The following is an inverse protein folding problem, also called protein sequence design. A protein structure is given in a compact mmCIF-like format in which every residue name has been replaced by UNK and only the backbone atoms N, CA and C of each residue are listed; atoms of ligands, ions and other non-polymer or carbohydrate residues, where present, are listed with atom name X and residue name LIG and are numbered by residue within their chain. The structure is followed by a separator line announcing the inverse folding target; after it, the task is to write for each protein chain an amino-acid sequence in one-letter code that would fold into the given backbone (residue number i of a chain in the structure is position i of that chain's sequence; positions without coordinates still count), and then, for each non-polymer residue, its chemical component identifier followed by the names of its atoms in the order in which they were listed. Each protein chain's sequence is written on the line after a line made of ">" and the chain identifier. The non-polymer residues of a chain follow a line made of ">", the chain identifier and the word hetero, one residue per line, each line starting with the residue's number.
data_IF_359337779030
#
_entry.id   IF_359337779030
#
_cell.length_a   1.000
_cell.length_b   1.000
_cell.length_c   1.000
_cell.angle_alpha   90.00
_cell.angle_beta   90.00
_cell.angle_gamma   90.00
#
_symmetry.space_group_name_H-M   'P 1'
#
loop_
_entity.id
_entity.type
_entity.pdbx_description
1 polymer ?
#
# COMPACT_ATOMS: atom_id res chain seq x y z
N UNK A 1 -68.84 38.17 7.85
CA UNK A 1 -67.00 38.12 8.04
C UNK A 1 -67.00 37.66 6.49
N UNK A 2 -67.40 38.29 5.23
CA UNK A 2 -67.40 37.83 3.65
C UNK A 2 -65.82 37.48 3.44
N UNK A 3 -65.66 36.69 2.91
CA UNK A 3 -64.15 35.87 2.52
C UNK A 3 -63.64 36.84 1.05
N UNK A 4 -62.33 37.24 1.76
CA UNK A 4 -61.91 37.92 0.35
C UNK A 4 -61.83 37.58 -0.94
N UNK A 5 -62.11 38.37 -1.78
CA UNK A 5 -62.25 38.20 -3.51
C UNK A 5 -61.26 36.94 -3.80
N UNK A 6 -59.90 36.97 -3.47
CA UNK A 6 -59.19 36.29 -4.27
C UNK A 6 -59.38 34.85 -4.03
N UNK A 7 -60.05 34.39 -2.72
CA UNK A 7 -60.25 32.86 -2.12
C UNK A 7 -61.49 32.22 -3.21
N UNK A 8 -61.86 32.78 -3.24
CA UNK A 8 -63.30 32.64 -3.93
C UNK A 8 -63.56 32.38 -5.47
N UNK A 9 -62.16 33.02 -6.05
CA UNK A 9 -61.67 32.59 -7.44
C UNK A 9 -60.92 31.44 -7.75
N UNK A 10 -60.63 30.67 -6.58
CA UNK A 10 -59.95 29.35 -7.04
C UNK A 10 -60.81 28.25 -7.16
N UNK A 11 -62.00 28.06 -7.13
CA UNK A 11 -63.09 26.86 -7.32
C UNK A 11 -63.03 25.91 -8.65
N UNK A 12 -61.90 26.67 -9.84
CA UNK A 12 -61.91 26.18 -11.27
C UNK A 12 -60.52 25.92 -10.84
N UNK A 13 -60.27 24.64 -10.51
CA UNK A 13 -59.02 24.01 -10.59
C UNK A 13 -58.44 23.90 -11.41
N UNK A 14 -57.22 24.31 -12.44
CA UNK A 14 -56.94 24.80 -13.42
C UNK A 14 -56.44 23.20 -14.08
N UNK A 15 -56.81 22.56 -14.82
CA UNK A 15 -56.26 21.07 -15.12
C UNK A 15 -55.67 21.34 -15.40
N UNK A 16 -54.49 20.76 -14.35
CA UNK A 16 -53.26 20.16 -14.65
C UNK A 16 -53.19 19.21 -16.19
N UNK A 17 -52.23 19.63 -16.71
CA UNK A 17 -51.69 18.70 -17.76
C UNK A 17 -51.11 17.09 -16.92
N UNK A 18 -52.36 16.38 -17.36
CA UNK A 18 -51.84 14.90 -16.99
C UNK A 18 -50.16 14.75 -16.91
N UNK A 19 -50.00 14.41 -15.62
CA UNK A 19 -48.12 14.04 -15.45
C UNK A 19 -48.41 12.93 -16.25
N UNK A 20 -48.51 12.81 -17.47
CA UNK A 20 -47.71 12.39 -18.81
C UNK A 20 -46.85 10.86 -17.97
N UNK A 21 -46.62 10.15 -17.93
CA UNK A 21 -45.66 9.45 -16.82
C UNK A 21 -44.46 9.48 -18.14
N UNK A 22 -43.70 10.22 -18.16
CA UNK A 22 -42.00 10.51 -18.74
C UNK A 22 -41.65 9.51 -18.16
N UNK A 23 -41.46 8.19 -19.08
CA UNK A 23 -40.49 7.13 -18.53
C UNK A 23 -39.09 7.65 -18.51
N UNK A 24 -38.44 7.64 -16.65
CA UNK A 24 -37.30 8.33 -16.92
C UNK A 24 -36.25 7.78 -18.42
N UNK A 25 -36.03 8.40 -19.13
CA UNK A 25 -35.11 9.15 -19.73
C UNK A 25 -34.07 8.07 -19.67
N UNK A 26 -33.32 7.10 -20.05
CA UNK A 26 -32.49 6.46 -19.17
C UNK A 26 -31.19 7.71 -18.84
N UNK A 27 -30.58 7.54 -17.67
CA UNK A 27 -29.79 8.84 -17.03
C UNK A 27 -28.68 8.18 -17.65
N UNK A 28 -28.38 8.46 -18.86
CA UNK A 28 -26.83 7.95 -19.28
C UNK A 28 -26.16 8.29 -17.78
N UNK A 29 -25.27 6.98 -17.61
CA UNK A 29 -24.69 6.95 -16.65
C UNK A 29 -23.49 8.45 -16.82
N UNK A 30 -24.12 9.04 -15.65
CA UNK A 30 -22.67 10.59 -15.57
C UNK A 30 -21.54 9.83 -15.21
N UNK A 31 -20.43 9.96 -16.30
CA UNK A 31 -19.37 10.07 -16.17
C UNK A 31 -19.02 10.43 -15.24
N UNK A 32 -18.36 10.14 -13.88
CA UNK A 32 -18.06 10.18 -12.77
C UNK A 32 -17.13 11.46 -12.98
N UNK A 33 -17.75 12.74 -12.06
CA UNK A 33 -16.65 13.91 -12.44
C UNK A 33 -15.26 13.53 -11.74
N UNK A 34 -14.10 14.13 -12.52
CA UNK A 34 -13.12 13.98 -11.93
C UNK A 34 -12.55 14.28 -10.00
N UNK A 35 -13.36 15.13 -9.97
CA UNK A 35 -13.64 15.43 -8.32
C UNK A 35 -14.44 15.05 -7.55
N UNK A 36 -15.15 13.98 -8.25
CA UNK A 36 -15.63 13.01 -7.44
C UNK A 36 -14.71 11.93 -7.17
N UNK A 37 -14.08 11.69 -8.06
CA UNK A 37 -12.64 10.65 -8.41
C UNK A 37 -11.63 10.68 -7.29
N UNK A 38 -11.23 12.03 -7.11
CA UNK A 38 -10.08 12.75 -6.56
C UNK A 38 -11.08 12.51 -4.88
N UNK A 39 -11.96 13.11 -4.41
CA UNK A 39 -12.76 12.88 -3.25
C UNK A 39 -12.95 11.52 -2.89
N UNK A 40 -13.24 10.49 -3.45
CA UNK A 40 -13.43 8.48 -3.35
C UNK A 40 -12.18 8.66 -3.05
N UNK A 41 -10.98 8.84 -3.81
CA UNK A 41 -9.66 8.62 -3.86
C UNK A 41 -9.08 8.98 -2.08
N UNK A 42 -9.53 10.15 -1.86
CA UNK A 42 -8.95 10.79 -0.33
C UNK A 42 -9.83 10.13 0.66
N UNK A 43 -11.28 9.59 0.68
CA UNK A 43 -11.73 8.68 1.26
C UNK A 43 -11.24 7.49 1.24
N UNK A 44 -10.88 7.07 0.28
CA UNK A 44 -10.28 5.71 0.72
C UNK A 44 -8.76 5.75 0.93
N UNK A 45 -7.90 6.53 0.87
CA UNK A 45 -6.73 6.47 1.65
C UNK A 45 -6.88 7.34 3.00
N UNK A 46 -7.74 7.24 3.31
CA UNK A 46 -8.07 7.69 5.12
C UNK A 46 -8.54 6.28 6.02
N UNK A 47 -9.28 6.20 4.71
CA UNK A 47 -10.07 4.42 5.35
C UNK A 47 -8.64 3.67 5.34
N UNK A 48 -7.46 3.06 4.96
CA UNK A 48 -7.11 2.28 4.34
C UNK A 48 -6.02 2.51 5.26
N UNK A 49 -5.68 3.90 5.50
CA UNK A 49 -4.70 4.49 6.36
C UNK A 49 -5.22 4.04 8.22
N UNK A 50 -6.37 4.41 8.39
CA UNK A 50 -7.42 4.09 9.56
C UNK A 50 -7.36 2.68 10.14
N UNK A 51 -7.70 2.28 8.74
CA UNK A 51 -7.65 0.32 8.86
C UNK A 51 -6.52 -0.37 9.25
N UNK A 52 -5.23 0.13 8.37
CA UNK A 52 -4.49 -0.50 8.81
C UNK A 52 -4.01 -0.04 10.55
N UNK A 53 -3.84 1.11 11.17
CA UNK A 53 -3.63 1.32 12.58
C UNK A 53 -5.03 0.33 13.69
N UNK A 54 -6.19 0.96 12.62
CA UNK A 54 -7.03 -0.19 13.63
C UNK A 54 -6.45 -1.53 14.00
N UNK A 55 -5.61 -2.50 12.69
CA UNK A 55 -5.50 -3.58 12.99
C UNK A 55 -4.38 -3.76 14.19
N UNK A 56 -3.23 -2.70 13.79
CA UNK A 56 -2.32 -2.34 14.45
C UNK A 56 -2.84 -2.02 16.45
N UNK A 57 -3.71 -2.10 16.41
CA UNK A 57 -4.32 -1.41 17.85
C UNK A 57 -5.13 -2.72 18.09
N UNK A 58 -5.49 -3.87 17.65
CA UNK A 58 -5.77 -4.78 18.40
C UNK A 58 -4.57 -5.54 18.90
N UNK A 59 -5.23 -6.54 20.47
CA UNK A 59 -4.19 -7.39 21.31
C UNK A 59 -4.26 -8.71 20.28
N UNK A 60 -3.18 -8.92 19.84
CA UNK A 60 -2.67 -9.87 18.86
C UNK A 60 -0.80 -10.22 19.39
N UNK A 61 -0.31 -11.30 19.07
CA UNK A 61 0.69 -11.54 19.90
C UNK A 61 2.02 -10.63 18.88
N UNK A 62 1.90 -10.74 17.47
CA UNK A 62 3.15 -9.39 17.12
C UNK A 62 2.63 -8.17 17.68
N UNK A 63 1.46 -7.74 17.65
CA UNK A 63 0.89 -6.74 18.14
C UNK A 63 1.71 -6.29 19.62
N UNK A 64 1.80 -7.23 20.20
CA UNK A 64 2.33 -7.15 21.63
C UNK A 64 3.60 -6.74 21.76
N UNK A 65 4.63 -7.36 20.74
CA UNK A 65 5.89 -7.20 20.79
C UNK A 65 6.81 -5.71 20.85
N UNK A 66 8.05 -5.90 21.44
CA UNK A 66 8.63 -4.52 21.16
C UNK A 66 8.70 -4.35 19.66
N UNK A 67 8.42 -3.00 18.61
CA UNK A 67 8.70 -2.87 17.62
C UNK A 67 10.22 -3.00 17.02
N UNK A 68 11.48 -2.69 18.25
CA UNK A 68 12.58 -3.06 17.80
C UNK A 68 12.87 -4.12 17.54
N UNK A 69 12.68 -5.01 18.29
CA UNK A 69 12.73 -6.73 18.35
C UNK A 69 11.88 -7.13 17.42
N UNK A 70 10.96 -6.71 17.01
CA UNK A 70 10.08 -6.97 15.71
C UNK A 70 11.06 -6.95 14.51
N UNK A 71 11.24 -5.97 14.39
CA UNK A 71 11.99 -5.04 13.24
C UNK A 71 13.55 -5.81 13.24
N UNK A 72 14.00 -6.12 14.37
CA UNK A 72 14.92 -7.32 13.99
C UNK A 72 15.22 -8.52 13.19
N UNK A 73 13.89 -9.37 14.22
CA UNK A 73 13.66 -10.28 14.19
C UNK A 73 12.97 -10.50 12.25
N UNK A 74 12.04 -9.78 11.81
CA UNK A 74 11.42 -10.05 10.36
C UNK A 74 12.85 -9.43 9.72
N UNK A 75 13.64 -8.45 9.72
CA UNK A 75 15.09 -8.35 8.75
C UNK A 75 15.51 -9.36 9.00
N UNK A 76 16.11 -9.85 10.02
CA UNK A 76 16.57 -11.24 9.74
C UNK A 76 16.04 -12.63 9.21
N UNK A 77 14.83 -13.06 9.39
CA UNK A 77 13.82 -13.42 8.35
C UNK A 77 14.27 -13.41 6.78
N UNK A 78 13.93 -11.96 6.50
CA UNK A 78 13.87 -11.08 5.22
C UNK A 78 15.14 -11.32 4.67
N UNK A 79 16.76 -11.69 5.19
CA UNK A 79 17.63 -12.18 4.62
C UNK A 79 18.39 -13.62 4.36
N UNK A 80 17.26 -14.35 5.68
CA UNK A 80 17.34 -15.93 5.09
C UNK A 80 16.36 -15.57 3.86
N UNK A 81 15.20 -15.45 3.76
CA UNK A 81 14.73 -15.75 2.39
C UNK A 81 15.51 -15.31 1.29
N UNK A 82 15.95 -14.12 1.06
CA UNK A 82 16.81 -13.68 -0.15
C UNK A 82 18.10 -14.77 0.00
N UNK A 83 18.62 -15.51 1.05
CA UNK A 83 19.38 -16.49 0.77
C UNK A 83 19.55 -17.72 0.10
N UNK A 84 18.41 -18.27 0.50
CA UNK A 84 17.87 -19.63 0.69
C UNK A 84 17.84 -19.72 -0.97
N UNK A 85 18.47 -20.82 -1.51
CA UNK A 85 18.75 -21.26 -3.18
C UNK A 85 17.53 -22.73 -2.96
N UNK A 86 16.80 -22.92 -2.22
CA UNK A 86 15.84 -24.38 -2.26
C UNK A 86 13.95 -24.01 -1.64
N UNK A 87 13.79 -24.49 -3.17
CA UNK A 87 12.01 -24.10 -3.40
C UNK A 87 11.24 -24.97 -1.86
N UNK A 88 11.69 -25.83 -1.47
CA UNK A 88 11.23 -26.59 -0.20
C UNK A 88 10.95 -25.85 0.92
N UNK A 89 12.02 -25.19 1.19
CA UNK A 89 12.69 -24.42 2.41
C UNK A 89 12.02 -22.99 2.27
N UNK A 90 12.13 -22.52 1.28
CA UNK A 90 10.85 -21.05 0.93
C UNK A 90 9.39 -21.00 1.34
N UNK A 91 9.12 -22.01 0.89
CA UNK A 91 7.94 -22.79 0.82
C UNK A 91 7.27 -22.90 2.35
N UNK A 92 8.64 -23.70 3.37
CA UNK A 92 8.25 -24.00 4.70
C UNK A 92 8.19 -22.29 5.60
N UNK A 93 8.86 -21.43 5.02
CA UNK A 93 8.87 -20.32 6.10
C UNK A 93 7.74 -19.57 5.96
N UNK A 94 7.44 -19.61 4.33
CA UNK A 94 6.25 -18.92 3.89
C UNK A 94 4.76 -19.69 4.69
N UNK A 95 4.87 -20.77 4.66
CA UNK A 95 3.66 -21.71 5.69
C UNK A 95 3.93 -21.30 7.55
N UNK A 96 5.68 -21.19 7.88
CA UNK A 96 5.74 -20.20 9.11
C UNK A 96 5.43 -19.06 9.28
N UNK A 97 5.05 -17.82 8.42
CA UNK A 97 4.68 -16.55 8.23
C UNK A 97 3.37 -16.51 8.66
N UNK A 98 2.52 -17.36 7.69
CA UNK A 98 0.97 -17.41 7.35
C UNK A 98 0.85 -18.06 9.08
N UNK A 99 0.99 -18.67 9.75
CA UNK A 99 0.83 -19.31 11.12
C UNK A 99 0.99 -18.44 12.15
N UNK A 100 2.39 -17.48 12.00
CA UNK A 100 2.69 -15.87 12.76
C UNK A 100 1.20 -15.06 12.39
N UNK A 101 0.89 -15.36 11.61
CA UNK A 101 0.03 -14.22 11.05
C UNK A 101 -1.43 -14.66 12.13
N UNK A 102 -1.66 -16.15 11.52
CA UNK A 102 -2.81 -16.76 12.53
C UNK A 102 -3.27 -16.62 13.44
N UNK A 103 -1.77 -16.60 14.75
CA UNK A 103 -1.61 -16.33 15.67
C UNK A 103 -1.96 -14.76 15.88
N UNK A 104 -1.39 -14.03 15.13
CA UNK A 104 -1.20 -12.45 15.61
C UNK A 104 -2.84 -11.87 14.97
N UNK A 105 -3.72 -12.74 14.82
CA UNK A 105 -5.16 -12.39 14.47
C UNK A 105 -5.15 -11.49 13.25
N UNK A 106 -4.48 -11.40 12.64
CA UNK A 106 -4.23 -11.25 11.28
C UNK A 106 -4.88 -11.74 10.12
N UNK A 107 -5.86 -10.83 9.37
CA UNK A 107 -6.53 -11.74 8.48
C UNK A 107 -5.64 -12.14 7.20
N UNK A 108 -5.18 -13.81 7.14
CA UNK A 108 -4.28 -14.00 6.33
C UNK A 108 -4.71 -14.21 4.88
N UNK A 109 -6.17 -14.77 4.84
CA UNK A 109 -6.68 -14.31 3.63
C UNK A 109 -6.30 -13.17 2.54
N UNK A 110 -6.85 -12.07 3.52
CA UNK A 110 -6.42 -10.84 2.76
C UNK A 110 -4.48 -10.79 2.52
N UNK A 111 -3.71 -11.27 3.33
CA UNK A 111 -2.44 -11.31 3.27
C UNK A 111 -2.27 -12.25 1.74
N UNK A 112 -2.47 -13.24 1.33
CA UNK A 112 -2.62 -14.01 0.51
C UNK A 112 -2.57 -13.78 -0.52
N UNK A 113 -4.35 -12.94 -1.16
CA UNK A 113 -5.20 -12.42 -1.99
C UNK A 113 -4.11 -11.02 -2.63
N UNK A 114 -3.78 -10.42 -1.25
CA UNK A 114 -3.17 -8.94 -1.43
C UNK A 114 -1.58 -9.32 -2.43
N UNK A 115 -0.95 -10.30 -1.75
CA UNK A 115 0.27 -10.38 -2.33
C UNK A 115 0.26 -11.35 -3.51
N UNK A 116 -0.11 -12.46 -3.24
CA UNK A 116 -0.27 -13.71 -4.68
C UNK A 116 -0.77 -13.06 -5.41
N UNK A 117 -2.00 -12.11 -5.76
CA UNK A 117 -2.36 -11.79 -6.82
C UNK A 117 -1.54 -10.69 -8.07
N UNK A 118 -1.00 -9.48 -7.13
CA UNK A 118 -0.42 -8.53 -7.46
C UNK A 118 1.31 -8.83 -8.45
N UNK A 119 1.52 -9.50 -7.00
CA UNK A 119 3.08 -9.32 -7.45
C UNK A 119 3.71 -10.91 -8.33
N UNK A 120 3.41 -11.82 -8.24
CA UNK A 120 3.39 -12.89 -9.06
C UNK A 120 3.00 -12.23 -10.60
N UNK A 121 2.40 -12.06 -10.96
CA UNK A 121 1.67 -10.79 -12.13
C UNK A 121 2.94 -9.52 -12.46
N UNK A 122 3.28 -8.58 -11.78
CA UNK A 122 4.24 -8.13 -11.86
C UNK A 122 5.44 -8.71 -11.99
N UNK A 123 6.11 -9.56 -11.20
CA UNK A 123 7.71 -10.29 -11.29
C UNK A 123 7.27 -11.51 -12.21
N UNK A 124 6.00 -12.09 -12.77
CA UNK A 124 6.04 -13.19 -13.79
C UNK A 124 6.24 -12.10 -15.06
N UNK A 125 6.00 -10.88 -15.12
CA UNK A 125 6.32 -10.12 -16.65
C UNK A 125 7.33 -9.85 -16.41
N UNK A 126 8.24 -9.07 -15.44
CA UNK A 126 9.65 -9.07 -15.34
C UNK A 126 10.62 -10.28 -15.72
N UNK A 127 10.30 -11.08 -15.29
CA UNK A 127 11.19 -12.55 -15.01
C UNK A 127 10.95 -13.35 -16.92
N UNK A 128 10.03 -12.79 -17.26
CA UNK A 128 9.49 -13.40 -18.38
C UNK A 128 10.61 -13.70 -19.63
N UNK A 129 11.60 -12.42 -20.01
CA UNK A 129 12.87 -12.93 -20.60
C UNK A 129 14.16 -13.35 -20.46
N UNK A 130 13.76 -13.47 -19.05
CA UNK A 130 15.17 -14.60 -18.43
C UNK A 130 14.49 -15.96 -17.89
N UNK A 131 13.20 -16.12 -19.01
CA UNK A 131 12.80 -17.96 -19.17
C UNK A 131 13.32 -17.94 -20.68
N UNK A 132 13.72 -17.34 -21.36
CA UNK A 132 14.09 -17.46 -23.11
C UNK A 132 15.33 -17.50 -22.65
N UNK A 133 15.92 -18.49 -23.93
CA UNK A 133 17.26 -19.03 -24.21
C UNK A 133 18.08 -17.79 -24.25
N UNK A 134 17.26 -16.56 -24.89
CA UNK A 134 18.24 -15.42 -25.00
C UNK A 134 19.14 -14.66 -24.28
N UNK A 135 18.32 -14.83 -22.85
CA UNK A 135 18.99 -14.41 -21.91
C UNK A 135 19.94 -15.60 -20.97
N UNK A 136 19.89 -16.88 -20.66
CA UNK A 136 20.24 -17.44 -20.16
C UNK A 136 20.28 -18.95 -21.51
N UNK A 137 21.91 -19.24 -21.25
CA UNK A 137 21.66 -20.58 -21.95
C UNK A 137 21.33 -21.22 -21.11
N UNK A 138 20.88 -22.91 -21.54
CA UNK A 138 20.53 -23.94 -20.46
C UNK A 138 19.34 -24.99 -21.30
N UNK A 139 19.27 -26.12 -20.11
CA UNK A 139 18.68 -27.35 -20.61
C UNK A 139 17.44 -26.99 -21.10
N UNK A 140 17.30 -27.77 -22.50
CA UNK A 140 15.62 -27.42 -23.15
C UNK A 140 14.43 -28.39 -22.31
N UNK A 141 13.41 -27.19 -21.76
CA UNK A 141 11.79 -27.66 -21.27
C UNK A 141 11.09 -28.09 -22.03
N UNK A 142 10.55 -27.03 -22.80
CA UNK A 142 9.63 -26.91 -24.01
C UNK A 142 10.21 -26.37 -25.18
N UNK A 143 10.09 -26.66 -26.50
CA UNK A 143 10.00 -26.07 -27.53
C UNK A 143 9.34 -25.12 -28.21
N UNK A 144 9.10 -23.59 -28.08
CA UNK A 144 7.75 -23.01 -28.26
C UNK A 144 8.09 -23.52 -29.88
N UNK A 145 8.61 -22.83 -30.80
CA UNK A 145 9.19 -22.44 -31.53
C UNK A 145 10.29 -22.49 -32.80
N UNK A 146 10.41 -23.13 -33.57
CA UNK A 146 11.74 -23.28 -34.55
C UNK A 146 11.77 -22.24 -35.56
N UNK A 147 12.92 -21.62 -35.37
CA UNK A 147 12.98 -20.41 -36.92
C UNK A 147 13.62 -21.47 -37.91
N UNK A 148 13.19 -21.76 -38.59
CA UNK A 148 13.91 -22.41 -40.48
C UNK A 148 14.63 -21.33 -40.68
N UNK A 149 14.53 -19.47 -40.44
CA UNK A 149 15.62 -18.80 -40.53
C UNK A 149 15.46 -17.86 -39.46
N UNK A 150 17.20 -17.61 -39.39
CA UNK A 150 17.56 -16.71 -37.82
C UNK A 150 16.88 -14.76 -38.75
N UNK A 151 15.59 -14.85 -37.69
CA UNK A 151 15.17 -13.54 -38.31
C UNK A 151 16.10 -12.52 -37.89
N UNK A 152 16.89 -11.66 -38.57
CA UNK A 152 17.67 -10.66 -37.91
C UNK A 152 16.90 -9.77 -38.55
N UNK A 153 16.47 -8.61 -37.40
CA UNK A 153 15.45 -7.54 -37.05
C UNK A 153 16.83 -6.78 -36.48
N UNK A 154 18.18 -5.85 -37.37
CA UNK A 154 18.84 -5.41 -37.09
C UNK A 154 20.51 -5.65 -36.05
N UNK A 155 20.83 -5.17 -35.65
CA UNK A 155 21.58 -5.59 -34.94
C UNK A 155 21.26 -6.53 -33.70
N UNK A 156 20.55 -6.98 -33.45
CA UNK A 156 20.25 -7.93 -32.91
C UNK A 156 19.89 -9.27 -33.34
N UNK A 157 21.29 -10.15 -32.62
CA UNK A 157 21.04 -11.82 -33.04
C UNK A 157 20.03 -12.60 -32.63
N UNK A 158 18.87 -12.90 -32.96
CA UNK A 158 17.85 -14.12 -32.58
C UNK A 158 18.18 -15.31 -32.87
N UNK A 159 18.76 -16.15 -31.56
CA UNK A 159 19.06 -17.55 -31.68
C UNK A 159 17.70 -18.03 -32.31
N UNK A 160 18.13 -19.29 -33.14
CA UNK A 160 17.41 -19.88 -34.06
C UNK A 160 16.05 -20.71 -33.49
N UNK A 161 16.13 -21.12 -32.51
CA UNK A 161 14.88 -22.00 -31.58
C UNK A 161 14.47 -21.09 -30.08
N UNK A 162 13.35 -20.64 -30.07
CA UNK A 162 12.81 -20.51 -28.80
C UNK A 162 12.54 -21.17 -28.45
N UNK A 163 13.11 -21.27 -27.09
CA UNK A 163 12.71 -22.55 -26.12
C UNK A 163 12.70 -22.14 -24.82
N UNK A 164 12.15 -22.21 -23.40
CA UNK A 164 12.03 -22.51 -22.58
C UNK A 164 13.30 -23.21 -21.75
N UNK A 165 14.12 -22.86 -21.16
CA UNK A 165 14.81 -23.66 -20.49
C UNK A 165 14.79 -24.16 -18.68
N UNK A 166 15.00 -24.78 -18.28
CA UNK A 166 14.72 -25.83 -17.19
C UNK A 166 15.41 -24.56 -16.16
N UNK A 167 16.26 -24.67 -16.38
CA UNK A 167 17.37 -23.42 -15.34
C UNK A 167 16.39 -22.04 -15.26
N UNK A 168 15.95 -21.40 -16.45
CA UNK A 168 15.11 -20.38 -16.35
C UNK A 168 13.55 -20.85 -15.94
N UNK A 169 13.03 -21.62 -16.09
CA UNK A 169 11.88 -21.88 -15.29
C UNK A 169 12.01 -22.05 -14.06
N UNK A 170 12.64 -22.55 -13.06
CA UNK A 170 12.87 -22.78 -11.50
C UNK A 170 13.46 -21.91 -11.29
N UNK A 171 14.06 -20.97 -12.27
CA UNK A 171 15.01 -19.70 -11.52
C UNK A 171 13.92 -18.47 -11.33
N UNK A 172 12.74 -18.68 -12.72
CA UNK A 172 11.64 -17.62 -12.39
C UNK A 172 10.86 -18.17 -11.13
N UNK A 173 10.32 -19.39 -10.80
CA UNK A 173 9.74 -19.52 -10.09
C UNK A 173 10.10 -19.19 -8.33
N UNK A 174 11.40 -19.56 -7.99
CA UNK A 174 12.30 -19.47 -6.88
C UNK A 174 12.13 -17.33 -6.62
N UNK A 175 12.73 -16.91 -7.88
CA UNK A 175 12.25 -15.69 -8.28
C UNK A 175 10.83 -14.53 -7.47
N UNK A 176 10.09 -15.54 -8.08
CA UNK A 176 8.43 -15.29 -8.26
C UNK A 176 8.59 -15.68 -6.20
N UNK A 177 8.55 -16.55 -5.86
CA UNK A 177 8.35 -17.08 -4.58
C UNK A 177 9.17 -16.16 -3.72
N UNK A 178 10.24 -15.56 -3.77
CA UNK A 178 11.00 -14.84 -2.88
C UNK A 178 10.66 -13.58 -2.58
N UNK A 179 10.27 -12.99 -3.74
CA UNK A 179 9.64 -11.66 -4.06
C UNK A 179 8.03 -11.64 -3.43
N UNK A 180 7.16 -12.85 -3.40
CA UNK A 180 6.22 -13.00 -2.62
C UNK A 180 6.22 -12.95 -1.49
N UNK A 181 6.97 -13.82 -0.80
CA UNK A 181 7.40 -14.15 0.71
C UNK A 181 7.79 -12.72 1.24
N UNK A 182 9.12 -12.01 0.86
CA UNK A 182 9.36 -10.77 1.00
C UNK A 182 8.59 -9.94 1.40
N UNK A 183 7.38 -10.18 0.50
CA UNK A 183 6.62 -8.67 0.42
C UNK A 183 5.59 -9.23 1.13
N UNK A 184 5.41 -10.48 1.69
CA UNK A 184 4.78 -11.04 2.30
C UNK A 184 4.84 -10.51 4.07
N UNK A 185 6.04 -10.37 4.73
CA UNK A 185 7.10 -10.31 5.51
C UNK A 185 6.38 -8.95 5.63
N UNK A 186 7.20 -7.78 4.64
CA UNK A 186 6.67 -6.61 4.90
C UNK A 186 5.60 -5.90 5.22
N UNK A 187 4.64 -6.73 4.71
CA UNK A 187 3.25 -6.09 5.10
C UNK A 187 2.53 -6.61 5.96
N UNK A 188 2.88 -8.13 6.82
CA UNK A 188 2.70 -8.31 7.72
C UNK A 188 3.45 -7.35 8.92
N UNK A 189 4.24 -6.69 8.81
CA UNK A 189 5.73 -5.72 9.74
C UNK A 189 4.29 -4.84 9.67
N UNK A 190 4.00 -3.64 8.31
CA UNK A 190 3.08 -2.51 8.60
C UNK A 190 2.04 -2.69 9.11
N UNK A 191 1.38 -4.25 8.75
CA UNK A 191 -0.35 -4.17 9.50
C UNK A 191 0.20 -4.38 11.29
N UNK A 192 1.33 -4.83 11.79
CA UNK A 192 1.38 -5.56 13.26
C UNK A 192 1.67 -3.94 14.07
N UNK A 193 2.55 -3.14 13.56
CA UNK A 193 3.36 -2.15 13.89
C UNK A 193 2.95 -0.68 13.56
N UNK A 194 2.78 -0.37 14.79
CA UNK A 194 1.73 1.35 14.38
C UNK A 194 2.93 2.34 13.90
N UNK A 195 2.92 2.93 12.98
CA UNK A 195 3.94 3.90 12.18
C UNK A 195 4.58 4.82 13.00
N UNK A 196 3.94 5.01 14.16
CA UNK A 196 4.80 5.57 14.99
C UNK A 196 5.86 4.89 15.99
N UNK A 197 5.37 3.84 15.93
CA UNK A 197 5.86 2.48 16.57
C UNK A 197 7.46 2.37 16.05
N UNK A 198 7.07 2.41 14.30
CA UNK A 198 7.96 1.71 13.75
C UNK A 198 9.40 2.99 13.29
N UNK A 199 8.78 4.25 13.16
CA UNK A 199 9.68 5.55 13.24
C UNK A 199 10.44 5.87 14.48
N UNK A 200 9.91 5.31 15.78
CA UNK A 200 10.33 5.41 17.20
C UNK A 200 11.78 4.48 17.06
N UNK A 201 11.22 2.91 16.31
CA UNK A 201 12.30 2.22 16.54
C UNK A 201 13.42 2.13 15.36
N UNK A 202 12.97 2.75 14.57
CA UNK A 202 14.22 3.04 13.73
C UNK A 202 15.24 3.86 14.25
N UNK A 203 15.36 4.76 15.21
CA UNK A 203 15.60 5.41 15.74
C UNK A 203 16.92 4.53 16.44
N UNK A 204 16.37 3.15 17.00
CA UNK A 204 17.49 2.53 17.23
C UNK A 204 18.50 1.74 15.98
N UNK A 205 18.13 2.28 15.21
CA UNK A 205 18.91 1.49 13.82
C UNK A 205 19.67 2.65 13.29
N UNK A 206 20.77 3.25 13.72
CA UNK A 206 21.32 4.49 13.21
C UNK A 206 20.91 5.56 12.13
N UNK A 207 19.85 5.39 12.21
CA UNK A 207 18.85 6.30 11.34
C UNK A 207 19.00 8.11 11.94
N UNK A 208 19.64 9.05 11.84
CA UNK A 208 19.63 10.60 12.55
C UNK A 208 18.75 11.02 12.98
N UNK A 209 18.29 11.47 13.89
CA UNK A 209 16.97 11.95 14.96
C UNK A 209 16.41 12.35 14.01
N UNK A 210 16.86 13.53 13.31
CA UNK A 210 16.30 14.75 12.56
C UNK A 210 15.28 13.89 11.60
N UNK A 211 15.45 12.82 10.90
CA UNK A 211 14.44 12.28 9.63
C UNK A 211 13.45 11.52 10.61
N UNK A 212 13.77 11.16 11.67
CA UNK A 212 12.49 10.84 12.23
C UNK A 212 11.64 11.70 13.07
N UNK A 213 11.85 12.87 13.53
CA UNK A 213 11.36 14.05 13.81
C UNK A 213 10.42 14.52 12.42
N UNK A 214 11.47 14.65 11.39
CA UNK A 214 10.37 15.10 10.47
C UNK A 214 9.34 14.32 9.68
N UNK A 215 9.94 13.09 9.67
CA UNK A 215 8.79 11.43 9.07
C UNK A 215 7.59 11.86 10.43
N UNK A 216 7.83 11.95 11.54
CA UNK A 216 6.46 12.01 12.33
C UNK A 216 5.58 13.20 12.36
N UNK A 217 6.71 14.46 11.89
CA UNK A 217 5.44 15.63 12.25
C UNK A 217 4.67 15.59 10.55
N UNK A 218 5.46 14.93 9.40
CA UNK A 218 5.02 14.50 7.99
C UNK A 218 3.64 13.70 8.44
N UNK A 219 3.68 12.93 9.10
CA UNK A 219 2.98 11.71 9.63
C UNK A 219 1.85 12.35 9.97
N UNK A 220 1.84 13.08 11.28
CA UNK A 220 0.90 13.94 11.68
C UNK A 220 -0.01 14.96 10.73
N UNK A 221 0.81 15.63 10.27
CA UNK A 221 0.36 16.95 9.46
C UNK A 221 -0.21 16.25 8.03
N UNK A 222 0.23 15.49 7.47
CA UNK A 222 -0.66 14.45 6.24
C UNK A 222 -1.95 14.26 6.51
N UNK A 223 -2.55 14.07 7.59
CA UNK A 223 -4.20 13.93 7.86
C UNK A 223 -4.54 15.44 7.91
N UNK A 224 -4.14 16.40 8.41
CA UNK A 224 -4.61 17.73 8.82
C UNK A 224 -4.51 18.59 7.06
N UNK A 225 -3.80 18.42 6.84
CA UNK A 225 -3.87 18.27 5.33
C UNK A 225 -5.12 17.81 4.14
N UNK A 226 -5.42 16.61 4.11
CA UNK A 226 -5.72 15.86 3.91
C UNK A 226 -7.69 16.41 4.27
N UNK A 227 -7.86 16.50 5.47
CA UNK A 227 -8.99 17.23 5.92
C UNK A 227 -9.21 18.47 5.21
N UNK A 228 -7.99 19.72 4.89
CA UNK A 228 -8.27 20.03 4.45
C UNK A 228 -8.85 20.20 3.08
N UNK A 229 -8.25 19.22 2.34
CA UNK A 229 -8.32 18.96 0.84
C UNK A 229 -9.96 18.20 0.68
N UNK A 230 -10.68 17.24 1.38
CA UNK A 230 -11.64 17.00 1.46
C UNK A 230 -12.62 17.98 1.57
N UNK A 231 -12.31 19.38 2.50
CA UNK A 231 -13.50 20.39 2.98
C UNK A 231 -13.26 21.24 1.41
N UNK A 232 -12.42 21.21 0.85
CA UNK A 232 -11.88 21.85 -0.68
C UNK A 232 -12.72 21.35 -1.39
N UNK A 233 -12.78 20.18 -1.69
CA UNK A 233 -13.43 19.61 -2.82
C UNK A 233 -14.88 19.19 -2.14
N UNK A 234 -15.69 19.17 -0.82
CA UNK A 234 -16.69 19.02 -0.90
C UNK A 234 -17.28 20.83 -1.02
N UNK A 235 -16.70 21.72 -0.75
CA UNK A 235 -17.22 22.80 -1.01
C UNK A 235 -17.20 23.06 -2.29
N UNK A 236 -15.92 22.72 -3.33
CA UNK A 236 -16.54 22.82 -4.81
C UNK A 236 -17.70 22.18 -5.24
N UNK A 237 -17.81 20.84 -4.77
CA UNK A 237 -18.90 20.18 -4.92
C UNK A 237 -20.19 20.81 -4.82
N UNK A 238 -20.15 21.10 -3.59
CA UNK A 238 -21.58 21.83 -2.92
C UNK A 238 -21.77 23.03 -4.13
N UNK A 239 -21.10 24.24 -4.83
CA UNK A 239 -20.94 24.84 -5.32
C UNK A 239 -21.51 24.68 -7.04
N UNK A 240 -20.61 23.67 -7.55
CA UNK A 240 -20.72 23.51 -9.07
C UNK A 240 -21.53 22.50 -9.28
N UNK A 241 -22.79 22.14 -8.76
CA UNK A 241 -24.19 21.54 -8.82
C UNK A 241 -23.51 19.99 -9.69
N UNK A 242 -22.32 19.79 -10.00
CA UNK A 242 -21.99 18.78 -11.19
C UNK A 242 -22.28 19.23 -12.83
N UNK A 243 -22.09 20.38 -13.03
CA UNK A 243 -22.37 21.34 -14.18
C UNK A 243 -20.94 21.69 -14.87
N UNK A 244 -19.89 21.75 -14.14
CA UNK A 244 -18.42 22.50 -14.19
C UNK A 244 -17.97 21.73 -15.62
N UNK A 245 -17.27 22.01 -16.59
CA UNK A 245 -16.18 21.85 -17.66
C UNK A 245 -14.89 20.82 -17.47
N UNK A 246 -14.36 19.65 -17.73
CA UNK A 246 -13.25 19.19 -17.60
C UNK A 246 -12.02 20.24 -17.20
N UNK A 247 -12.36 20.97 -18.06
CA UNK A 247 -11.17 22.37 -18.15
C UNK A 247 -10.92 23.32 -16.48
N UNK A 248 -12.06 23.52 -16.14
CA UNK A 248 -12.39 23.91 -14.68
C UNK A 248 -11.93 22.89 -13.51
N UNK A 249 -12.30 22.15 -13.96
CA UNK A 249 -11.96 20.90 -12.60
C UNK A 249 -10.43 20.76 -12.95
N UNK A 250 -9.32 20.97 -13.62
CA UNK A 250 -8.31 20.72 -14.09
C UNK A 250 -7.79 22.02 -13.29
N UNK A 251 -8.17 23.06 -13.59
CA UNK A 251 -7.98 24.49 -13.04
C UNK A 251 -8.32 24.35 -11.93
N UNK A 252 -9.58 23.82 -10.93
CA UNK A 252 -9.29 23.79 -9.40
C UNK A 252 -8.24 22.76 -8.98
N UNK A 253 -8.37 22.29 -9.31
CA UNK A 253 -7.07 21.04 -8.88
C UNK A 253 -5.85 21.74 -8.95
N UNK A 254 -5.64 22.12 -9.80
CA UNK A 254 -4.48 23.15 -9.83
C UNK A 254 -4.25 24.32 -8.61
N UNK A 255 -5.20 24.76 -8.40
CA UNK A 255 -5.48 26.07 -7.69
C UNK A 255 -5.52 25.12 -6.13
N UNK A 256 -6.09 23.92 -5.84
CA UNK A 256 -6.28 23.75 -4.92
C UNK A 256 -4.71 22.94 -3.81
N UNK A 257 -3.56 21.98 -4.92
CA UNK A 257 -2.77 22.15 -4.63
C UNK A 257 -1.67 23.59 -4.85
N UNK A 258 -1.58 24.53 -5.24
CA UNK A 258 -0.96 25.63 -4.95
C UNK A 258 -1.42 26.31 -3.61
N UNK A 259 -2.94 25.88 -2.68
CA UNK A 259 -3.39 26.52 -1.83
C UNK A 259 -2.99 25.85 -0.54
N UNK A 260 -2.94 24.24 -0.82
CA UNK A 260 -2.33 23.63 0.14
C UNK A 260 -0.88 23.49 0.42
N UNK A 261 0.00 23.68 -0.70
CA UNK A 261 1.28 24.19 -0.69
C UNK A 261 1.81 25.21 0.55
N UNK A 262 1.23 26.61 -0.18
CA UNK A 262 1.14 27.64 0.45
C UNK A 262 0.65 27.37 2.34
N UNK A 263 -0.61 26.69 2.23
CA UNK A 263 -0.56 26.44 3.68
C UNK A 263 -0.04 25.48 5.10
N UNK A 264 0.74 24.61 4.00
CA UNK A 264 1.86 23.86 4.66
C UNK A 264 3.29 24.50 4.82
N UNK A 265 3.87 25.49 3.92
CA UNK A 265 4.93 26.41 4.33
C UNK A 265 4.35 27.28 6.09
N UNK A 266 3.14 27.81 5.71
CA UNK A 266 2.62 28.89 6.89
C UNK A 266 2.55 27.91 8.32
N UNK A 267 2.05 26.25 8.08
CA UNK A 267 1.87 25.78 9.10
C UNK A 267 2.75 25.09 10.01
N UNK A 268 4.45 25.33 8.38
CA UNK A 268 5.92 24.61 9.05
C UNK A 268 6.42 25.77 10.27
N UNK A 269 6.14 27.13 9.65
CA UNK A 269 6.88 28.27 10.24
C UNK A 269 5.76 28.23 11.42
N UNK A 270 4.62 27.89 11.95
CA UNK A 270 3.45 28.10 12.94
C UNK A 270 3.74 27.55 13.81
N UNK A 271 4.02 26.15 13.55
CA UNK A 271 4.46 25.17 14.42
C UNK A 271 5.90 24.35 15.22
N UNK A 272 6.92 25.16 14.20
CA UNK A 272 7.82 26.09 14.49
C UNK A 272 8.13 27.00 15.66
N UNK A 273 7.37 27.79 15.49
CA UNK A 273 7.27 28.36 16.36
C UNK A 273 6.56 28.61 17.89
N UNK A 274 6.01 27.16 17.70
CA UNK A 274 5.00 27.25 18.99
C UNK A 274 5.99 25.81 19.97
N UNK A 275 6.95 24.91 18.85
CA UNK A 275 7.70 24.30 19.24
C UNK A 275 8.94 25.13 19.93
N UNK A 276 9.25 25.59 19.69
CA UNK A 276 10.75 26.89 20.33
C UNK A 276 10.10 27.66 21.05
N UNK A 277 8.63 28.10 21.42
CA UNK A 277 8.02 28.66 22.63
C UNK A 277 7.78 27.57 23.59
N UNK A 278 7.88 26.16 23.38
CA UNK A 278 7.98 25.27 24.54
C UNK A 278 9.72 24.60 24.76
N UNK A 279 10.18 25.51 24.88
CA UNK A 279 11.75 24.93 25.05
C UNK A 279 12.01 23.88 23.69
N UNK A 280 11.88 23.91 22.63
CA UNK A 280 12.91 22.55 21.81
C UNK A 280 13.82 23.15 21.72
N UNK A 281 14.50 21.91 22.02
CA UNK A 281 16.40 21.93 21.47
C UNK A 281 16.57 20.95 20.89
N UNK A 282 15.64 20.58 19.53
CA UNK A 282 16.26 19.76 18.56
C UNK A 282 15.60 18.30 18.59
N UNK A 283 15.14 18.43 19.80
CA UNK A 283 14.52 16.62 20.31
C UNK A 283 12.90 16.86 20.68
N UNK A 284 12.17 15.77 20.59
CA UNK A 284 11.17 15.55 20.17
C UNK A 284 10.96 14.40 21.11
N UNK A 285 10.58 15.11 22.87
CA UNK A 285 10.17 14.34 23.80
C UNK A 285 9.19 13.40 23.92
N UNK A 286 9.06 12.17 23.98
CA UNK A 286 7.40 11.67 24.15
C UNK A 286 7.63 10.66 25.21
N UNK A 287 6.09 10.86 25.70
CA UNK A 287 5.76 10.42 27.45
C UNK A 287 6.01 8.56 27.27
N UNK A 288 6.04 7.96 25.95
CA UNK A 288 5.81 6.35 25.36
C UNK A 288 7.22 5.82 25.68
N UNK A 289 7.40 4.74 27.21
CA UNK A 289 8.66 4.29 27.00
C UNK A 289 8.01 2.70 26.61
N UNK A 290 9.33 2.07 25.50
CA UNK A 290 9.26 0.58 25.18
C UNK A 290 9.94 -0.13 26.38
N UNK A 291 8.76 -1.40 27.15
CA UNK A 291 9.39 -1.91 28.04
C UNK A 291 9.41 -2.89 27.13
N UNK A 292 10.65 -3.01 27.63
CA UNK A 292 11.09 -4.86 27.00
C UNK A 292 10.85 -6.04 27.93
N UNK A 293 9.90 -6.64 27.19
CA UNK A 293 9.45 -8.14 27.80
C UNK A 293 10.69 -9.17 27.75
N UNK A 294 10.49 -10.03 28.42
CA UNK A 294 11.62 -10.83 28.21
C UNK A 294 10.62 -12.33 27.10
N UNK A 295 9.21 -12.04 26.71
CA UNK A 295 8.60 -12.58 25.84
C UNK A 295 9.37 -12.22 24.09
N UNK A 296 9.63 -10.84 24.20
CA UNK A 296 10.26 -10.11 23.04
C UNK A 296 11.89 -10.91 22.72
N UNK A 297 12.71 -10.67 23.85
CA UNK A 297 13.97 -11.47 23.95
C UNK A 297 13.86 -12.89 23.42
N UNK A 298 12.96 -13.84 23.80
CA UNK A 298 12.35 -15.01 23.47
C UNK A 298 12.31 -14.68 21.67
N UNK A 299 11.16 -14.24 21.24
CA UNK A 299 10.43 -14.38 20.21
C UNK A 299 11.57 -13.90 18.96
N UNK A 300 12.76 -13.39 19.81
CA UNK A 300 13.98 -12.89 18.69
C UNK A 300 14.80 -13.76 18.53
N UNK A 301 15.00 -14.51 19.46
CA UNK A 301 15.53 -15.81 20.25
C UNK A 301 15.58 -16.73 18.56
N UNK A 302 14.23 -17.30 19.05
CA UNK A 302 13.19 -18.26 17.97
C UNK A 302 13.49 -17.85 16.57
N UNK A 303 13.47 -16.49 16.18
CA UNK A 303 13.71 -16.23 15.01
C UNK A 303 14.97 -16.21 14.57
N UNK A 304 16.03 -16.03 14.85
CA UNK A 304 17.34 -15.71 14.83
C UNK A 304 18.39 -17.91 14.46
N UNK A 305 17.51 -18.70 15.87
CA UNK A 305 17.89 -19.93 15.94
C UNK A 305 16.74 -20.47 14.36
N UNK A 306 15.49 -20.28 14.43
CA UNK A 306 14.66 -20.33 12.74
C UNK A 306 15.61 -19.93 11.87
N UNK A 307 16.13 -19.16 11.64
CA UNK A 307 17.06 -18.53 10.35
C UNK A 307 18.31 -19.37 10.01
N UNK A 308 19.22 -19.56 11.17
CA UNK A 308 20.49 -20.04 11.51
C UNK A 308 20.36 -21.69 10.76
N UNK A 309 18.85 -23.10 11.60
CA UNK A 309 18.59 -23.79 11.12
C UNK A 309 18.07 -23.57 9.43
N UNK A 310 17.77 -23.43 9.02
CA UNK A 310 17.04 -23.06 7.49
C UNK A 310 18.17 -22.42 6.77
N UNK A 311 19.59 -21.69 7.04
CA UNK A 311 20.44 -21.76 6.67
C UNK A 311 21.46 -22.32 6.18
N UNK A 312 21.84 -23.74 7.48
CA UNK A 312 22.20 -25.07 7.75
C UNK A 312 21.58 -26.16 6.95
N UNK A 313 20.12 -26.14 6.72
CA UNK A 313 19.69 -26.87 5.94
C UNK A 313 19.89 -26.78 4.39
N UNK A 314 19.68 -25.16 4.49
CA UNK A 314 19.97 -25.08 2.68
C UNK A 314 21.32 -25.62 2.51
N UNK A 315 22.54 -25.55 3.30
CA UNK A 315 23.78 -25.84 2.77
C UNK A 315 23.83 -27.22 3.13
N UNK A 316 23.51 -27.89 3.47
CA UNK A 316 23.62 -29.35 3.85
C UNK A 316 22.58 -30.18 2.37
N UNK A 317 21.35 -29.25 1.72
CA UNK A 317 20.76 -29.87 0.82
C UNK A 317 21.47 -29.41 -0.49
N UNK A 318 22.40 -28.18 -0.43
CA UNK A 318 22.93 -27.89 -1.53
C UNK A 318 24.30 -28.21 -1.47
N UNK A 319 24.57 -29.08 -0.78
CA UNK A 319 25.80 -29.67 -1.14
C UNK A 319 26.32 -31.27 -1.78
#
# INVERSE_FOLDING_TARGET
>A
MELPLWLQKNSELPTFPSLQSSSPAPQKAKRSNFIQKTLQGIVHLIRESVYSEEIALRPGFLQAMDPRLKLLAIFSLLITVNLLRHLPLLWGIYLGILTLAMLSKVPSRFLIQRVWFVIPLFTGIMVLPALFNWVRPGDLLWQIWTFATPPHIGPVHFPPELFITRQGFWGAVLLISRVGISVTLAVLLTLTTRWNNLLRALRTFFVPKIFIVTLEMTYRYIFVLITLLEDMFLARKARDAGQSSGAEQRRFVGSSIAHLFGKSLQMSEEVYTSMTARGYTGEIHTLQHFQLRWMDVFSLGVSLMASLTLYAADKVLGG
#
